data_IF_295359224669
#
_entry.id   IF_295359224669
#
_cell.length_a   1.000
_cell.length_b   1.000
_cell.length_c   1.000
_cell.angle_alpha   90.00
_cell.angle_beta   90.00
_cell.angle_gamma   90.00
#
_symmetry.space_group_name_H-M   'P 1'
#
loop_
_entity.id
_entity.type
_entity.pdbx_description
1 polymer ?
#
# COMPACT_ATOMS: atom_id res chain seq x y z
N UNK A 1 17.53 28.37 -18.54
CA UNK A 1 17.85 27.35 -18.16
C UNK A 1 17.28 26.95 -17.60
N UNK A 2 17.47 27.46 -15.70
CA UNK A 2 17.38 26.76 -14.67
C UNK A 2 15.48 26.77 -14.41
N UNK A 3 14.71 27.66 -15.24
CA UNK A 3 12.96 27.33 -14.82
C UNK A 3 12.64 26.34 -15.06
N UNK A 4 13.32 25.41 -16.27
CA UNK A 4 12.74 24.31 -16.88
C UNK A 4 13.44 23.13 -16.51
N UNK A 5 14.16 23.15 -15.09
CA UNK A 5 14.78 22.21 -14.45
C UNK A 5 13.79 21.74 -13.39
N UNK A 6 13.54 23.24 -12.68
CA UNK A 6 12.45 23.12 -11.52
C UNK A 6 10.95 23.02 -12.07
N UNK A 7 10.58 22.56 -12.97
CA UNK A 7 9.40 22.41 -13.34
C UNK A 7 9.29 20.53 -14.16
N UNK A 8 10.88 20.13 -13.97
CA UNK A 8 10.46 19.06 -14.63
C UNK A 8 11.17 18.54 -13.33
N UNK A 9 11.75 18.87 -12.07
CA UNK A 9 11.42 18.26 -10.70
C UNK A 9 10.08 18.18 -10.26
N UNK A 10 8.92 19.09 -10.44
CA UNK A 10 8.03 18.84 -9.80
C UNK A 10 7.18 18.12 -10.37
N UNK A 11 7.35 17.67 -11.66
CA UNK A 11 6.79 17.00 -12.26
C UNK A 11 7.05 15.70 -11.95
N UNK A 12 7.66 15.39 -11.95
CA UNK A 12 8.93 13.80 -11.45
C UNK A 12 8.27 13.95 -9.70
N UNK A 13 8.16 14.91 -8.73
CA UNK A 13 7.59 14.72 -7.74
C UNK A 13 6.16 14.44 -7.58
N UNK A 14 5.57 14.73 -8.45
CA UNK A 14 3.89 14.38 -8.39
C UNK A 14 3.85 13.40 -9.04
N UNK A 15 4.65 12.93 -9.93
CA UNK A 15 4.51 11.57 -10.47
C UNK A 15 4.78 10.35 -9.45
N UNK A 16 5.76 10.86 -8.50
CA UNK A 16 6.14 9.94 -7.73
C UNK A 16 5.25 9.72 -6.66
N UNK A 17 4.78 10.70 -6.05
CA UNK A 17 4.11 11.10 -5.17
C UNK A 17 2.47 9.83 -5.54
N UNK A 18 2.32 10.32 -6.88
CA UNK A 18 1.36 9.10 -7.41
C UNK A 18 1.60 7.62 -7.35
N UNK A 19 2.88 7.63 -7.95
CA UNK A 19 2.70 6.54 -8.08
C UNK A 19 3.36 5.48 -6.55
N UNK A 20 3.67 6.51 -5.51
CA UNK A 20 3.55 6.00 -4.25
C UNK A 20 2.21 5.97 -3.73
N UNK A 21 1.01 6.65 -3.69
CA UNK A 21 -0.21 6.65 -3.66
C UNK A 21 -0.81 5.52 -4.25
N UNK A 22 -0.78 5.05 -5.60
CA UNK A 22 -1.02 4.16 -6.35
C UNK A 22 -0.70 2.61 -5.77
N UNK A 23 1.06 2.54 -5.50
CA UNK A 23 1.34 1.13 -5.10
C UNK A 23 1.15 1.02 -3.76
N UNK A 24 0.88 1.98 -2.72
CA UNK A 24 0.08 2.46 -1.56
C UNK A 24 -1.46 2.45 -1.44
N UNK A 25 -1.98 2.02 -2.75
CA UNK A 25 -3.23 1.56 -2.51
C UNK A 25 -3.86 0.38 -2.16
N UNK A 26 -2.69 -0.49 -1.88
CA UNK A 26 -2.98 -1.43 -0.82
C UNK A 26 -1.81 -1.10 0.25
N UNK A 27 -2.20 -0.13 1.67
CA UNK A 27 -1.65 -0.03 2.22
C UNK A 27 -1.37 -0.99 3.71
N UNK A 28 0.03 -1.59 3.97
CA UNK A 28 -0.39 -2.74 5.23
C UNK A 28 -1.37 -2.93 5.48
N UNK A 29 -2.07 -1.37 6.38
CA UNK A 29 -3.41 -1.63 7.14
C UNK A 29 -4.38 -1.94 6.36
N UNK A 30 -4.66 -1.77 4.86
CA UNK A 30 -5.70 -1.92 3.80
C UNK A 30 -5.81 -3.37 3.71
N UNK A 31 -4.56 -4.53 3.78
CA UNK A 31 -4.05 -5.92 3.28
C UNK A 31 -4.47 -6.44 4.90
N UNK A 32 -4.51 -5.86 6.30
CA UNK A 32 -4.26 -6.09 6.91
C UNK A 32 -5.99 -6.09 7.35
N UNK A 33 -6.61 -5.08 7.16
CA UNK A 33 -8.21 -4.99 7.06
C UNK A 33 -8.82 -5.69 6.19
N UNK A 34 -8.55 -6.42 5.08
CA UNK A 34 -8.87 -7.26 4.47
C UNK A 34 -8.82 -8.72 4.98
N UNK A 35 -7.58 -9.07 5.40
CA UNK A 35 -7.21 -10.04 6.67
C UNK A 35 -8.63 -10.20 7.05
N UNK A 36 -8.60 -9.58 8.17
CA UNK A 36 -9.45 -9.17 9.53
C UNK A 36 -11.28 -9.63 8.75
N UNK A 37 -11.51 -9.10 7.38
CA UNK A 37 -13.13 -9.65 7.09
C UNK A 37 -13.21 -10.54 6.36
N UNK A 38 -12.01 -11.43 5.67
CA UNK A 38 -11.97 -12.99 5.66
C UNK A 38 -11.63 -13.57 6.34
N UNK A 39 -11.05 -13.39 7.99
CA UNK A 39 -11.33 -13.96 9.03
C UNK A 39 -13.16 -14.31 9.81
N UNK A 40 -13.33 -12.97 9.47
CA UNK A 40 -15.25 -12.73 10.15
C UNK A 40 -16.11 -13.49 9.20
N UNK A 41 -15.66 -13.10 7.93
CA UNK A 41 -16.74 -14.25 7.38
C UNK A 41 -16.49 -15.99 7.12
N UNK A 42 -15.40 -16.06 7.96
CA UNK A 42 -14.93 -17.37 7.72
C UNK A 42 -13.97 -18.14 6.90
N UNK A 43 -13.76 -17.16 5.72
CA UNK A 43 -13.09 -17.58 4.76
C UNK A 43 -11.47 -18.42 5.14
N UNK A 44 -10.92 -17.83 5.97
CA UNK A 44 -9.71 -18.08 6.61
C UNK A 44 -9.76 -18.55 8.14
N UNK A 45 -9.07 -19.46 8.83
CA UNK A 45 -9.01 -19.76 10.40
C UNK A 45 -8.05 -18.68 10.42
N UNK A 46 -8.12 -18.29 12.11
CA UNK A 46 -7.37 -17.74 12.97
C UNK A 46 -5.71 -18.21 12.55
N UNK A 47 -5.48 -19.45 12.16
CA UNK A 47 -3.86 -20.00 11.98
C UNK A 47 -3.57 -19.39 11.09
N UNK A 48 -4.35 -18.66 9.79
CA UNK A 48 -4.02 -18.51 8.49
C UNK A 48 -4.19 -17.21 8.44
N UNK A 49 -4.82 -16.06 9.26
CA UNK A 49 -4.74 -14.80 9.89
C UNK A 49 -3.46 -14.81 10.14
N UNK A 50 -3.08 -14.85 11.14
CA UNK A 50 -1.46 -14.75 11.82
C UNK A 50 -0.26 -15.11 10.69
N UNK A 51 -0.70 -15.88 9.80
CA UNK A 51 0.14 -16.17 9.08
C UNK A 51 0.56 -14.84 7.95
N UNK A 52 -0.96 -14.69 7.14
CA UNK A 52 -0.79 -13.60 6.23
C UNK A 52 0.07 -12.35 7.12
N UNK A 53 -0.85 -12.21 8.30
CA UNK A 53 -0.74 -10.58 9.27
C UNK A 53 0.84 -10.80 9.31
N UNK A 54 1.19 -11.88 9.56
CA UNK A 54 2.92 -11.58 9.94
C UNK A 54 3.54 -11.24 8.55
N UNK A 55 3.39 -11.61 7.50
CA UNK A 55 3.79 -11.38 6.34
C UNK A 55 3.56 -9.39 5.76
N UNK A 56 2.48 -9.42 5.95
CA UNK A 56 2.03 -8.09 6.10
C UNK A 56 3.07 -6.62 6.40
N UNK A 57 3.19 -7.08 8.27
CA UNK A 57 3.98 -6.55 8.41
C UNK A 57 5.08 -6.72 9.09
N UNK A 58 5.90 -7.96 8.01
CA UNK A 58 7.41 -8.25 8.15
C UNK A 58 8.11 -7.06 7.17
#
# INVERSE_FOLDING_TARGET
MHEHEIEAAKAQEAAMQNYIRNAAGTTPADELHRLADLKDRGVIDQAEFDKLKAKVVS
#
